data_IF_981545009736
#
_entry.id   IF_981545009736
#
_cell.length_a   1.000
_cell.length_b   1.000
_cell.length_c   1.000
_cell.angle_alpha   90.00
_cell.angle_beta   90.00
_cell.angle_gamma   90.00
#
_symmetry.space_group_name_H-M   'P 1'
#
loop_
_entity.id
_entity.type
_entity.pdbx_description
1 polymer ?
#
# COMPACT_ATOMS: atom_id res chain seq x y z
N UNK A 1 1.32 8.23 -1.17
CA UNK A 1 2.46 6.87 -1.70
C UNK A 1 1.87 5.40 -0.74
N UNK A 2 2.13 5.07 0.40
CA UNK A 2 1.92 3.94 1.13
C UNK A 2 0.37 3.75 0.46
N UNK A 3 -0.64 4.89 0.65
CA UNK A 3 -2.20 4.47 0.69
C UNK A 3 -2.30 4.04 -0.64
N UNK A 4 -1.60 4.38 -1.67
CA UNK A 4 -2.09 4.33 -3.26
C UNK A 4 -1.46 2.90 -3.90
N UNK A 5 -0.44 2.37 -2.93
CA UNK A 5 0.13 0.97 -2.84
C UNK A 5 -0.64 0.08 -2.64
N UNK A 6 -1.12 0.12 -1.38
CA UNK A 6 -2.26 -0.62 -0.78
C UNK A 6 -3.57 -0.49 -1.57
N UNK A 7 -3.51 0.30 -1.87
CA UNK A 7 -5.36 0.33 -2.76
C UNK A 7 -5.39 0.05 -3.97
N UNK A 8 -4.11 -0.06 -4.67
CA UNK A 8 -3.83 -1.28 -5.93
C UNK A 8 -3.77 -2.15 -5.61
N UNK A 9 -3.22 -2.99 -4.32
CA UNK A 9 -3.12 -4.15 -3.92
C UNK A 9 -4.96 -4.41 -4.39
N UNK A 10 -5.73 -4.07 -3.45
CA UNK A 10 -7.16 -4.23 -3.28
C UNK A 10 -7.54 -4.06 -4.55
N UNK A 11 -7.92 -3.27 -5.26
CA UNK A 11 -8.19 -3.79 -6.93
C UNK A 11 -7.89 -4.64 -7.17
N UNK A 12 -6.31 -5.13 -7.32
CA UNK A 12 -6.02 -6.56 -8.18
C UNK A 12 -6.57 -7.74 -7.12
N UNK A 13 -6.94 -7.62 -6.06
CA UNK A 13 -7.84 -8.68 -5.15
C UNK A 13 -9.17 -8.62 -5.74
N UNK A 14 -9.59 -6.75 -5.80
CA UNK A 14 -10.90 -7.21 -6.74
C UNK A 14 -11.27 -7.84 -7.74
N UNK A 15 -10.36 -7.75 -8.83
CA UNK A 15 -9.93 -8.00 -10.22
C UNK A 15 -9.91 -9.39 -10.20
N UNK A 16 -9.37 -10.23 -9.38
CA UNK A 16 -9.15 -11.57 -9.21
C UNK A 16 -10.20 -12.06 -8.72
N UNK A 17 -11.30 -11.61 -7.86
CA UNK A 17 -12.52 -12.25 -7.26
C UNK A 17 -13.36 -12.35 -8.50
N UNK A 18 -13.35 -10.45 -9.39
CA UNK A 18 -14.61 -10.68 -10.28
C UNK A 18 -14.34 -11.32 -11.50
N UNK A 19 -12.92 -11.70 -11.55
CA UNK A 19 -13.24 -12.67 -12.95
C UNK A 19 -13.11 -13.91 -12.55
N UNK A 20 -12.92 -14.51 -11.46
CA UNK A 20 -12.80 -15.86 -10.60
C UNK A 20 -14.35 -16.07 -10.82
N UNK A 21 -15.04 -14.87 -10.22
CA UNK A 21 -16.68 -15.28 -10.15
C UNK A 21 -17.37 -14.99 -11.36
N UNK A 22 -16.83 -14.70 -12.68
CA UNK A 22 -17.26 -15.09 -13.82
C UNK A 22 -18.03 -13.44 -14.28
N UNK A 23 -17.52 -12.74 -13.32
CA UNK A 23 -18.89 -11.39 -13.43
C UNK A 23 -17.92 -10.32 -14.83
N UNK A 24 -16.92 -10.17 -14.85
CA UNK A 24 -16.38 -9.50 -15.63
C UNK A 24 -16.85 -7.79 -15.61
N UNK A 25 -17.23 -7.89 -14.39
CA UNK A 25 -17.67 -6.22 -14.21
C UNK A 25 -16.39 -5.04 -14.68
N UNK A 26 -14.89 -5.36 -14.33
CA UNK A 26 -14.12 -4.35 -14.24
C UNK A 26 -13.38 -4.80 -15.52
N UNK A 27 -13.73 -6.09 -16.64
CA UNK A 27 -12.88 -6.36 -17.77
C UNK A 27 -14.06 -6.40 -18.69
N UNK A 28 -15.38 -4.60 -19.45
CA UNK A 28 -16.06 -5.16 -20.01
C UNK A 28 -15.57 -5.20 -21.49
N UNK A 29 -14.40 -5.39 -22.20
CA UNK A 29 -13.72 -5.60 -22.96
C UNK A 29 -14.19 -7.62 -23.47
N UNK A 30 -13.63 -7.98 -22.11
CA UNK A 30 -13.34 -9.44 -22.07
C UNK A 30 -14.48 -10.10 -22.18
N UNK A 31 -15.64 -9.42 -21.06
CA UNK A 31 -16.80 -9.73 -21.42
C UNK A 31 -17.49 -10.07 -22.46
N UNK A 32 -17.20 -9.01 -23.24
CA UNK A 32 -17.88 -8.83 -25.03
C UNK A 32 -17.31 -9.98 -25.60
N UNK A 33 -15.97 -10.07 -25.48
CA UNK A 33 -15.37 -11.25 -26.41
C UNK A 33 -15.79 -12.24 -26.06
N UNK A 34 -15.68 -12.89 -24.41
CA UNK A 34 -16.90 -14.37 -23.70
C UNK A 34 -18.45 -14.38 -24.25
N UNK A 35 -18.60 -13.03 -24.41
CA UNK A 35 -20.50 -13.32 -25.39
C UNK A 35 -20.59 -13.64 -26.80
N UNK A 36 -19.62 -13.19 -27.58
CA UNK A 36 -19.21 -12.83 -28.54
C UNK A 36 -18.86 -14.23 -29.14
N UNK A 37 -18.23 -15.37 -28.14
CA UNK A 37 -17.65 -16.69 -28.65
C UNK A 37 -19.06 -17.74 -29.36
N UNK A 38 -18.86 -18.23 -30.27
CA UNK A 38 -19.82 -19.63 -30.40
C UNK A 38 -20.32 -20.17 -29.38
N UNK A 39 -21.18 -20.67 -29.24
CA UNK A 39 -22.00 -21.40 -28.13
C UNK A 39 -21.28 -22.70 -28.12
N UNK A 40 -20.94 -23.44 -28.48
CA UNK A 40 -20.14 -24.64 -28.53
C UNK A 40 -18.59 -24.72 -27.67
N UNK A 41 -17.51 -23.46 -27.79
CA UNK A 41 -16.80 -22.84 -27.37
C UNK A 41 -16.33 -22.73 -25.89
N UNK A 42 -17.00 -23.39 -24.79
CA UNK A 42 -16.75 -23.26 -23.54
C UNK A 42 -15.44 -23.90 -22.92
N UNK A 43 -14.77 -24.41 -23.64
CA UNK A 43 -13.40 -24.98 -23.15
C UNK A 43 -12.27 -23.42 -23.81
N UNK A 44 -12.69 -22.54 -24.65
CA UNK A 44 -12.28 -21.23 -24.72
C UNK A 44 -12.71 -20.64 -24.08
N UNK A 45 -13.71 -20.40 -23.19
CA UNK A 45 -14.46 -19.43 -22.17
C UNK A 45 -13.31 -20.04 -21.03
N UNK A 46 -13.04 -21.38 -20.85
CA UNK A 46 -12.87 -21.55 -19.38
C UNK A 46 -11.21 -20.93 -19.18
N UNK A 47 -10.43 -21.71 -20.63
CA UNK A 47 -8.54 -21.05 -21.04
C UNK A 47 -8.78 -19.97 -20.54
N UNK A 48 -9.71 -19.15 -21.24
CA UNK A 48 -9.68 -17.62 -21.09
C UNK A 48 -9.60 -17.07 -19.86
N UNK A 49 -10.50 -17.72 -19.18
CA UNK A 49 -10.79 -17.12 -17.83
C UNK A 49 -9.22 -17.74 -17.27
N UNK A 50 -9.06 -18.52 -17.27
CA UNK A 50 -7.68 -19.02 -16.69
C UNK A 50 -6.44 -18.58 -16.84
N UNK A 51 -6.39 -17.86 -17.65
CA UNK A 51 -5.48 -17.45 -18.32
C UNK A 51 -5.26 -15.96 -17.89
N UNK A 52 -6.71 -14.89 -17.71
CA UNK A 52 -6.37 -14.15 -16.79
C UNK A 52 -6.04 -14.15 -15.80
N UNK A 53 -6.80 -15.10 -15.04
CA UNK A 53 -6.97 -15.25 -13.91
C UNK A 53 -5.02 -15.18 -13.45
N UNK A 54 -4.19 -16.64 -13.94
CA UNK A 54 -3.02 -16.41 -14.02
C UNK A 54 -2.30 -15.05 -14.07
N UNK A 55 -2.50 -14.61 -14.98
CA UNK A 55 -2.16 -12.87 -15.19
C UNK A 55 -1.86 -11.94 -14.12
N UNK A 56 -3.55 -11.76 -13.23
CA UNK A 56 -3.99 -10.94 -12.08
C UNK A 56 -3.17 -11.64 -11.13
N UNK A 57 -2.80 -13.22 -11.30
CA UNK A 57 -2.28 -13.85 -9.26
C UNK A 57 -0.65 -12.98 -10.03
N UNK A 58 -0.04 -13.70 -11.18
CA UNK A 58 1.25 -13.07 -11.68
C UNK A 58 1.94 -11.63 -11.10
N UNK A 59 0.85 -10.75 -11.14
CA UNK A 59 0.57 -9.60 -11.34
C UNK A 59 1.13 -9.04 -9.65
N UNK A 60 -0.11 -9.97 -9.31
CA UNK A 60 -0.02 -9.07 -7.21
C UNK A 60 1.14 -10.09 -6.90
N UNK A 61 1.76 -11.20 -7.53
CA UNK A 61 2.86 -11.81 -6.72
C UNK A 61 3.79 -10.50 -6.61
N UNK A 62 4.43 -10.10 -8.73
CA UNK A 62 5.53 -9.34 -8.72
C UNK A 62 5.05 -7.95 -8.23
N UNK A 63 4.09 -7.48 -7.65
CA UNK A 63 3.78 -6.27 -7.70
C UNK A 63 3.96 -6.59 -5.51
N UNK A 64 3.31 -7.47 -5.11
CA UNK A 64 3.84 -7.63 -3.80
C UNK A 64 5.87 -7.35 -3.41
N UNK A 65 5.99 -8.32 -4.52
CA UNK A 65 7.65 -9.08 -4.19
C UNK A 65 8.45 -7.54 -4.00
N UNK A 66 8.11 -6.40 -5.34
CA UNK A 66 8.36 -5.28 -5.65
C UNK A 66 8.24 -4.28 -4.28
N UNK A 67 7.42 -4.57 -3.54
CA UNK A 67 7.38 -3.41 -2.61
C UNK A 67 7.19 -4.08 -0.84
N UNK A 68 7.75 -4.94 -0.85
CA UNK A 68 7.70 -5.92 0.84
C UNK A 68 9.20 -4.86 1.45
N UNK A 69 9.88 -4.27 0.97
CA UNK A 69 10.62 -3.42 1.68
C UNK A 69 10.07 -2.41 1.48
N UNK A 70 9.52 -1.91 1.17
CA UNK A 70 8.47 -0.28 1.13
C UNK A 70 7.74 -0.54 2.57
N UNK A 71 6.95 -2.15 2.57
CA UNK A 71 6.42 -2.12 3.44
C UNK A 71 6.57 -2.16 4.96
N UNK A 72 8.20 -3.21 5.13
CA UNK A 72 8.63 -2.93 6.01
C UNK A 72 9.71 -1.51 6.50
N UNK A 73 9.22 -0.47 5.95
CA UNK A 73 9.68 0.63 6.00
C UNK A 73 8.30 1.23 6.62
N UNK A 74 6.78 1.37 6.19
CA UNK A 74 6.14 2.06 6.25
C UNK A 74 5.98 2.33 7.86
N UNK A 75 6.13 2.23 8.94
CA UNK A 75 5.80 2.72 10.35
C UNK A 75 7.24 3.74 10.37
N UNK A 76 8.64 3.67 9.69
CA UNK A 76 9.26 4.39 9.93
C UNK A 76 9.18 5.43 8.72
N UNK A 77 8.71 5.23 7.80
CA UNK A 77 7.77 6.76 6.99
C UNK A 77 7.02 7.47 7.57
N UNK A 78 6.05 6.64 8.63
CA UNK A 78 5.08 7.02 9.12
C UNK A 78 5.59 8.27 10.77
N UNK A 79 6.71 7.58 11.31
CA UNK A 79 7.78 8.45 12.38
C UNK A 79 7.95 9.73 11.65
N UNK A 80 8.66 9.66 10.47
CA UNK A 80 8.44 11.17 9.94
C UNK A 80 7.45 12.05 10.34
N UNK A 81 6.25 11.78 10.13
CA UNK A 81 5.08 12.41 10.11
C UNK A 81 4.72 12.99 12.23
N UNK A 82 4.65 11.66 12.45
CA UNK A 82 4.22 11.41 13.85
C UNK A 82 4.93 10.79 14.96
N UNK A 83 6.13 11.39 14.98
CA UNK A 83 7.36 11.35 15.51
C UNK A 83 6.78 11.21 17.54
N UNK A 84 5.69 12.07 17.43
CA UNK A 84 5.26 12.42 18.74
C UNK A 84 4.04 11.46 19.60
N UNK A 85 3.88 10.23 18.57
CA UNK A 85 2.67 9.46 18.89
C UNK A 85 2.80 8.06 18.56
N UNK A 86 4.64 7.74 17.98
CA UNK A 86 5.23 6.18 17.57
C UNK A 86 6.07 5.83 18.31
N UNK A 87 6.19 4.57 18.83
CA UNK A 87 7.00 3.98 19.85
C UNK A 87 7.97 3.60 19.03
N UNK A 88 9.57 3.27 19.48
CA UNK A 88 10.63 3.23 18.95
C UNK A 88 10.82 1.84 18.55
N UNK A 89 9.89 0.84 18.99
CA UNK A 89 10.01 -0.73 18.64
C UNK A 89 9.22 -1.01 17.43
N UNK A 90 8.36 -0.09 16.98
CA UNK A 90 7.61 -0.03 15.62
C UNK A 90 8.46 0.27 14.84
N UNK A 91 9.96 0.96 14.64
CA UNK A 91 10.38 1.12 13.65
C UNK A 91 11.12 0.24 13.69
N UNK A 92 11.48 -0.22 12.10
CA UNK A 92 12.45 -0.33 11.01
C UNK A 92 13.47 0.59 10.99
N UNK A 93 14.63 0.08 11.79
CA UNK A 93 15.71 1.06 11.87
C UNK A 93 17.14 -0.05 11.20
N UNK A 94 16.63 -0.55 10.76
CA UNK A 94 18.00 -1.74 9.96
C UNK A 94 18.73 -0.91 8.68
N UNK A 95 18.29 -0.04 7.77
CA UNK A 95 18.75 0.73 6.87
C UNK A 95 19.48 1.97 7.91
N UNK A 96 19.20 2.47 9.10
CA UNK A 96 20.05 2.88 9.44
C UNK A 96 21.35 3.29 10.30
N UNK A 97 21.96 2.68 9.83
CA UNK A 97 23.13 1.71 10.35
C UNK A 97 24.20 2.91 11.36
N UNK A 98 23.46 3.66 10.70
CA UNK A 98 24.46 5.09 11.15
C UNK A 98 23.74 5.66 12.79
N UNK A 99 22.92 5.83 12.75
CA UNK A 99 21.81 6.24 13.83
C UNK A 99 22.94 5.55 14.80
N UNK A 100 23.19 5.93 16.41
CA UNK A 100 23.12 5.80 17.88
C UNK A 100 22.06 5.48 18.28
N UNK A 101 21.61 3.93 18.24
CA UNK A 101 20.30 3.73 18.92
C UNK A 101 20.53 4.34 20.44
N UNK A 102 21.07 4.28 21.40
CA UNK A 102 20.90 4.37 22.68
C UNK A 102 20.38 6.27 22.75
N UNK A 103 21.18 7.04 21.99
CA UNK A 103 21.08 8.34 21.69
C UNK A 103 19.69 8.62 21.38
N UNK A 104 19.56 8.09 20.30
CA UNK A 104 17.87 8.20 19.71
C UNK A 104 16.74 8.06 20.50
N UNK A 105 17.35 7.03 21.12
CA UNK A 105 15.94 6.21 22.37
C UNK A 105 15.82 7.45 23.14
N UNK A 106 16.65 7.79 24.00
CA UNK A 106 17.03 8.86 24.84
C UNK A 106 15.98 10.13 24.13
N UNK A 107 16.90 10.85 22.82
CA UNK A 107 16.36 11.88 22.54
C UNK A 107 15.08 12.10 22.06
N UNK A 108 14.04 10.79 21.37
CA UNK A 108 12.74 10.87 21.43
C UNK A 108 12.01 10.39 22.50
N UNK A 109 12.58 10.31 23.91
CA UNK A 109 11.76 10.57 24.82
C UNK A 109 11.77 11.40 25.25
N UNK A 110 12.64 12.41 25.38
CA UNK A 110 12.45 14.28 25.65
C UNK A 110 11.81 14.51 24.97
N UNK A 111 11.80 14.91 23.62
CA UNK A 111 10.97 15.04 22.51
C UNK A 111 9.44 14.55 22.89
N UNK A 112 9.26 14.03 23.00
CA UNK A 112 7.66 13.56 23.28
C UNK A 112 7.21 13.65 24.68
N UNK A 113 8.29 13.72 25.83
CA UNK A 113 7.76 14.59 26.82
C UNK A 113 7.52 15.95 26.79
N UNK A 114 8.37 16.37 26.48
CA UNK A 114 8.35 18.25 25.55
C UNK A 114 7.12 18.75 25.15
N UNK A 115 6.49 19.30 26.18
CA UNK A 115 4.91 19.38 26.10
C UNK A 115 4.88 20.88 24.91
N UNK A 116 6.10 21.63 24.86
CA UNK A 116 6.45 22.97 24.04
C UNK A 116 6.67 22.26 22.59
N UNK A 117 7.38 21.48 22.28
CA UNK A 117 7.60 20.90 21.19
C UNK A 117 7.10 19.87 20.51
N UNK A 118 6.36 18.88 21.05
CA UNK A 118 5.59 17.92 20.90
C UNK A 118 4.29 19.09 20.23
N UNK A 119 3.64 19.77 21.20
CA UNK A 119 2.70 20.70 20.21
C UNK A 119 2.90 21.53 19.38
N UNK A 120 4.27 22.30 19.42
CA UNK A 120 4.69 22.99 18.22
C UNK A 120 4.71 22.04 16.80
N UNK A 121 5.53 20.68 16.71
CA UNK A 121 5.30 19.64 15.78
C UNK A 121 3.95 19.45 15.50
N UNK A 122 2.78 19.20 16.32
CA UNK A 122 1.49 19.08 16.48
C UNK A 122 1.00 19.92 15.35
N UNK A 123 0.98 21.06 15.26
CA UNK A 123 0.58 22.24 14.80
C UNK A 123 1.18 22.59 13.27
N UNK A 124 2.35 22.57 13.28
CA UNK A 124 2.75 22.51 11.89
C UNK A 124 2.19 21.32 11.02
N UNK A 125 2.11 20.07 11.57
CA UNK A 125 1.83 18.79 10.85
C UNK A 125 0.60 19.43 10.24
N UNK A 126 -0.51 20.36 11.51
CA UNK A 126 -2.01 20.61 10.91
C UNK A 126 -1.81 21.88 9.53
N UNK A 127 -1.02 22.41 9.77
CA UNK A 127 -0.74 23.96 8.75
C UNK A 127 0.03 23.56 7.62
N UNK A 128 0.69 22.20 7.55
CA UNK A 128 1.29 21.13 6.30
C UNK A 128 0.47 21.15 5.54
N UNK A 129 -0.68 20.75 6.51
CA UNK A 129 -1.86 19.92 5.71
C UNK A 129 -2.82 20.65 5.14
N UNK A 130 -3.15 21.83 6.09
CA UNK A 130 -3.81 22.80 5.00
C UNK A 130 -3.58 23.27 4.16
N UNK A 131 -1.95 23.45 3.97
CA UNK A 131 -0.81 23.80 2.72
C UNK A 131 -1.15 22.89 1.73
N UNK A 132 -1.02 21.99 1.79
CA UNK A 132 -1.30 20.82 0.79
C UNK A 132 -2.48 20.73 0.04
N UNK A 133 -4.06 20.77 0.91
CA UNK A 133 -5.24 20.78 0.36
C UNK A 133 -5.84 22.09 -0.37
N UNK A 134 -4.64 23.47 -0.17
CA UNK A 134 -4.98 24.49 -1.39
C UNK A 134 -4.17 24.40 -2.46
N UNK A 135 -3.56 23.41 -3.01
CA UNK A 135 -2.72 22.90 -3.83
C UNK A 135 -3.71 22.07 -5.37
#
# INVERSE_FOLDING_TARGET
MFGYIKAFEKKLEVFKRDVDGERFRYFPNLKRHIKDLPKGDRTDCQSLQKLFLNIIESTIEQFFSRFVKFRELEETAKFMRFPDSMKLEELNLQMFSRIDMADFEMQLIEFQSSSIWKQRFIDLRVDLGNIEKKR
#
